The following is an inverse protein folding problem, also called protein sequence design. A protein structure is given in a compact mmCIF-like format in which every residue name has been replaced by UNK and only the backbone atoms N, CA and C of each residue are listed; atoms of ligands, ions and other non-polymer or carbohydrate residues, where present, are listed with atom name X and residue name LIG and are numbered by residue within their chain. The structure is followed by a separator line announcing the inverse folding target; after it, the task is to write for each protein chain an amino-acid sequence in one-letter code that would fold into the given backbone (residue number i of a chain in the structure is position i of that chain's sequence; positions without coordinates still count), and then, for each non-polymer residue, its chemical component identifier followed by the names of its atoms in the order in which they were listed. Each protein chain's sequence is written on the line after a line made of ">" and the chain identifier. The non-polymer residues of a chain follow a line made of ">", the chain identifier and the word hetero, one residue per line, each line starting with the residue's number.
data_IF_554421789032
#
_entry.id   IF_554421789032
#
_cell.length_a   1.000
_cell.length_b   1.000
_cell.length_c   1.000
_cell.angle_alpha   90.00
_cell.angle_beta   90.00
_cell.angle_gamma   90.00
#
_symmetry.space_group_name_H-M   'P 1'
#
loop_
_entity.id
_entity.type
_entity.pdbx_description
1 polymer ?
#
# COMPACT_ATOMS: atom_id res chain seq x y z
N UNK A 1 -19.58 14.79 4.13
CA UNK A 1 -20.73 13.86 2.80
C UNK A 1 -19.87 13.79 1.57
N UNK A 2 -20.10 15.03 1.11
CA UNK A 2 -19.75 15.30 -0.88
C UNK A 2 -18.18 15.16 -0.67
N UNK A 3 -17.66 15.41 0.35
CA UNK A 3 -15.73 14.60 0.18
C UNK A 3 -15.68 13.53 -0.11
N UNK A 4 -16.47 12.90 1.10
CA UNK A 4 -16.48 11.21 1.49
C UNK A 4 -17.01 10.37 0.39
N UNK A 5 -17.86 10.90 -0.15
CA UNK A 5 -18.56 11.23 -1.82
C UNK A 5 -17.33 11.18 -2.94
N UNK A 6 -17.19 12.02 -2.98
CA UNK A 6 -15.85 12.32 -4.18
C UNK A 6 -14.85 11.68 -3.90
N UNK A 7 -14.28 11.01 -2.57
CA UNK A 7 -13.37 10.47 -2.12
C UNK A 7 -13.21 8.82 -3.04
N UNK A 8 -14.65 8.38 -2.63
CA UNK A 8 -15.44 6.74 -2.41
C UNK A 8 -15.14 6.73 -4.24
N UNK A 9 -15.51 7.94 -4.80
CA UNK A 9 -15.63 7.79 -6.40
C UNK A 9 -14.07 7.80 -7.08
N UNK A 10 -13.28 8.37 -6.63
CA UNK A 10 -12.10 8.96 -6.83
C UNK A 10 -11.31 7.63 -6.33
N UNK A 11 -12.11 6.56 -5.38
CA UNK A 11 -11.13 5.37 -4.77
C UNK A 11 -11.36 4.25 -6.09
N UNK A 12 -13.10 4.35 -6.07
CA UNK A 12 -13.40 2.85 -7.35
C UNK A 12 -12.72 3.42 -8.43
N UNK A 13 -11.97 4.43 -8.78
CA UNK A 13 -11.78 4.90 -10.15
C UNK A 13 -10.08 4.38 -10.08
N UNK A 14 -9.63 4.96 -9.14
CA UNK A 14 -8.29 4.38 -8.62
C UNK A 14 -7.87 2.76 -9.01
N UNK A 15 -8.55 1.91 -8.40
CA UNK A 15 -8.73 0.46 -8.52
C UNK A 15 -7.97 0.15 -9.79
N UNK A 16 -7.91 0.58 -10.81
CA UNK A 16 -7.20 0.31 -12.21
C UNK A 16 -5.45 0.77 -12.25
N UNK A 17 -5.17 1.69 -11.38
CA UNK A 17 -3.73 2.31 -11.22
C UNK A 17 -3.16 0.79 -10.37
N UNK A 18 -3.87 -0.10 -9.82
CA UNK A 18 -3.41 -0.56 -8.70
C UNK A 18 -3.27 -2.23 -9.32
N UNK A 19 -4.34 -2.60 -10.26
CA UNK A 19 -4.48 -3.73 -10.77
C UNK A 19 -3.55 -4.26 -11.63
N UNK A 20 -3.02 -3.75 -12.90
CA UNK A 20 -2.76 -3.73 -14.29
C UNK A 20 -1.33 -4.01 -14.76
N UNK A 21 -0.57 -3.03 -13.92
CA UNK A 21 0.76 -2.52 -14.70
C UNK A 21 1.79 -2.75 -13.36
N UNK A 22 2.91 -2.99 -13.80
CA UNK A 22 4.26 -2.63 -13.07
C UNK A 22 4.90 -1.17 -13.62
N UNK A 23 5.36 -0.01 -12.19
CA UNK A 23 5.25 1.24 -12.18
C UNK A 23 6.00 1.79 -13.43
N UNK A 24 4.83 2.74 -13.91
CA UNK A 24 5.12 3.31 -15.52
C UNK A 24 6.32 4.10 -15.28
N UNK A 25 6.04 5.30 -14.19
CA UNK A 25 7.12 6.28 -14.21
C UNK A 25 6.76 6.96 -12.69
N UNK A 26 7.72 7.42 -12.44
CA UNK A 26 7.87 8.45 -11.11
C UNK A 26 6.63 9.23 -11.23
N UNK A 27 5.20 9.39 -11.63
CA UNK A 27 4.35 10.14 -11.60
C UNK A 27 3.27 9.26 -11.21
N UNK A 28 3.28 8.23 -11.56
CA UNK A 28 2.47 7.06 -10.90
C UNK A 28 2.79 6.66 -9.48
N UNK A 29 4.05 7.03 -9.14
CA UNK A 29 4.31 6.45 -7.49
C UNK A 29 4.07 8.14 -7.36
N UNK A 30 4.30 9.29 -7.49
CA UNK A 30 3.93 10.54 -6.76
C UNK A 30 1.86 9.83 -6.37
N UNK A 31 1.30 9.53 -7.48
CA UNK A 31 -0.01 9.54 -7.55
C UNK A 31 -0.26 8.78 -6.24
N UNK A 32 -0.23 7.69 -6.23
CA UNK A 32 0.06 6.30 -5.31
C UNK A 32 0.53 6.67 -3.77
N UNK A 33 1.79 7.32 -3.94
CA UNK A 33 1.62 8.31 -2.65
C UNK A 33 0.79 8.60 -2.14
N UNK A 34 0.31 9.83 -2.77
CA UNK A 34 -0.42 11.21 -2.32
C UNK A 34 -1.87 10.28 -2.06
N UNK A 35 -2.56 9.08 -2.58
CA UNK A 35 -3.73 8.01 -1.98
C UNK A 35 -3.46 7.59 -1.10
N UNK A 36 -2.06 6.73 -0.47
CA UNK A 36 -1.78 6.59 0.28
C UNK A 36 -1.79 7.22 1.84
N UNK A 37 -1.06 8.39 1.48
CA UNK A 37 -1.38 9.45 2.32
C UNK A 37 -2.68 10.12 3.12
N UNK A 38 -3.51 10.25 2.08
CA UNK A 38 -4.86 11.13 1.92
C UNK A 38 -5.69 9.53 3.47
N UNK A 39 -5.39 8.19 2.41
CA UNK A 39 -6.58 7.08 3.45
C UNK A 39 -5.76 7.42 4.40
N UNK A 40 -4.48 7.27 4.67
CA UNK A 40 -4.11 7.56 6.29
C UNK A 40 -4.74 8.27 7.05
N UNK A 41 -4.90 9.17 6.49
CA UNK A 41 -5.24 10.19 7.24
C UNK A 41 -6.73 10.35 7.77
N UNK A 42 -7.52 9.77 6.56
CA UNK A 42 -8.90 9.32 6.71
C UNK A 42 -9.34 7.75 7.88
N UNK A 43 -8.62 7.22 7.87
CA UNK A 43 -8.16 6.23 8.83
C UNK A 43 -7.85 6.24 10.06
N UNK A 44 -6.86 7.33 10.47
CA UNK A 44 -6.40 7.86 11.56
C UNK A 44 -7.36 8.90 12.29
N UNK A 45 -8.09 9.62 11.31
CA UNK A 45 -9.81 10.53 11.71
C UNK A 45 -10.66 9.65 12.69
N UNK A 46 -10.70 8.48 12.71
CA UNK A 46 -11.84 7.83 13.32
C UNK A 46 -13.30 7.54 12.67
N UNK A 47 -13.19 8.42 11.31
CA UNK A 47 -14.53 8.85 10.80
C UNK A 47 -14.53 7.69 9.62
N UNK A 48 -14.16 6.59 9.82
CA UNK A 48 -14.14 5.23 8.66
C UNK A 48 -15.36 4.58 8.90
N UNK A 49 -16.74 5.07 8.03
CA UNK A 49 -17.30 3.74 7.88
C UNK A 49 -17.21 3.02 6.70
N UNK A 50 -15.68 3.47 6.09
CA UNK A 50 -15.25 2.89 4.95
C UNK A 50 -14.06 1.98 5.10
N UNK A 51 -13.79 1.53 6.72
CA UNK A 51 -12.58 0.50 6.76
C UNK A 51 -12.44 -0.58 5.95
N UNK A 52 -12.84 -0.88 5.35
CA UNK A 52 -13.31 -2.12 4.50
C UNK A 52 -12.84 -1.93 3.24
N UNK A 53 -13.19 -0.63 2.52
CA UNK A 53 -12.15 -0.18 1.34
C UNK A 53 -11.24 0.89 1.44
N UNK A 54 -10.71 0.70 2.69
CA UNK A 54 -9.17 0.80 3.21
C UNK A 54 -8.66 -0.38 2.50
N UNK A 55 -8.73 -1.27 3.68
CA UNK A 55 -8.52 -2.88 3.29
C UNK A 55 -8.23 -3.06 1.87
N UNK A 56 -9.13 -3.02 1.58
CA UNK A 56 -9.17 -3.43 -0.40
C UNK A 56 -8.12 -2.38 -0.95
N UNK A 57 -7.97 -1.41 -0.37
CA UNK A 57 -7.10 -0.32 -0.95
C UNK A 57 -5.67 -1.00 -0.45
N UNK A 58 -5.31 -1.06 0.42
CA UNK A 58 -4.04 -1.75 1.15
C UNK A 58 -3.19 -3.09 0.46
N UNK A 59 -4.60 -3.50 0.77
CA UNK A 59 -4.33 -4.85 -0.17
C UNK A 59 -3.67 -5.11 -1.55
N UNK A 60 -4.48 -3.93 -2.55
CA UNK A 60 -4.10 -3.90 -4.03
C UNK A 60 -2.72 -3.12 -4.28
N UNK A 61 -2.71 -2.09 -2.96
CA UNK A 61 -1.20 -1.18 -3.06
C UNK A 61 -0.36 -2.46 -2.47
N UNK A 62 -0.52 -3.38 -1.60
CA UNK A 62 0.94 -4.07 -1.22
C UNK A 62 0.94 -4.67 -2.21
N UNK A 63 0.11 -5.20 -2.91
CA UNK A 63 0.54 -6.20 -4.36
C UNK A 63 1.15 -5.51 -5.07
N UNK A 64 1.07 -4.18 -5.60
CA UNK A 64 1.49 -3.30 -6.35
C UNK A 64 3.03 -2.98 -5.76
N UNK A 65 2.93 -2.59 -4.61
CA UNK A 65 4.70 -2.97 -3.81
C UNK A 65 5.54 -3.68 -3.86
N UNK A 66 5.11 -5.09 -3.85
CA UNK A 66 5.66 -6.26 -3.65
C UNK A 66 6.04 -6.50 -5.32
N UNK A 67 5.38 -6.16 -6.43
CA UNK A 67 5.86 -5.93 -7.65
C UNK A 67 7.02 -4.75 -8.02
N UNK A 68 7.15 -3.77 -7.52
CA UNK A 68 7.63 -2.65 -8.16
C UNK A 68 8.76 -3.00 -7.06
N UNK A 69 8.87 -3.46 -6.19
CA UNK A 69 10.40 -3.58 -5.11
C UNK A 69 11.25 -4.80 -5.87
N UNK A 70 10.45 -5.76 -6.20
CA UNK A 70 11.44 -6.53 -7.31
C UNK A 70 11.91 -5.74 -8.78
N UNK A 71 11.45 -4.78 -9.22
CA UNK A 71 11.64 -3.98 -10.19
C UNK A 71 12.47 -3.28 -9.75
N UNK A 72 12.71 -2.43 -8.39
CA UNK A 72 13.68 -1.59 -8.40
C UNK A 72 14.84 -2.41 -8.14
N UNK A 73 14.91 -3.56 -7.19
CA UNK A 73 15.83 -4.50 -6.90
C UNK A 73 16.72 -4.82 -7.96
N UNK A 74 16.33 -4.88 -9.62
CA UNK A 74 17.06 -5.48 -10.63
C UNK A 74 17.65 -3.99 -11.61
N UNK A 75 16.90 -2.89 -11.10
CA UNK A 75 17.59 -2.03 -11.50
C UNK A 75 19.61 -1.41 -11.41
N UNK A 76 20.17 -1.34 -12.07
CA UNK A 76 21.17 -0.59 -11.91
C UNK A 76 21.61 0.62 -11.68
N UNK A 77 22.38 0.69 -10.49
CA UNK A 77 22.60 1.35 -9.49
C UNK A 77 22.39 3.21 -9.50
N UNK A 78 22.63 3.51 -10.98
CA UNK A 78 23.17 4.76 -11.11
C UNK A 78 22.02 5.61 -12.62
N UNK A 79 20.91 5.40 -12.61
CA UNK A 79 19.66 5.93 -13.53
C UNK A 79 18.54 6.01 -12.44
N UNK A 80 17.91 5.72 -11.73
CA UNK A 80 16.85 5.86 -11.04
C UNK A 80 16.67 5.89 -9.16
N UNK A 81 17.64 6.33 -8.83
CA UNK A 81 17.67 6.81 -7.47
C UNK A 81 16.94 7.71 -6.79
N UNK A 82 16.28 8.76 -7.59
CA UNK A 82 15.17 9.64 -7.39
C UNK A 82 13.68 8.60 -7.25
N UNK A 83 13.51 7.65 -8.05
CA UNK A 83 12.87 6.91 -8.64
C UNK A 83 12.59 5.67 -7.22
N UNK A 84 13.84 5.13 -6.70
CA UNK A 84 13.69 4.27 -5.66
C UNK A 84 13.66 5.02 -4.52
N UNK A 85 13.66 6.14 -3.92
CA UNK A 85 13.63 7.18 -2.82
C UNK A 85 12.14 7.47 -2.86
N UNK A 86 11.84 7.95 -4.03
CA UNK A 86 10.20 8.25 -4.07
C UNK A 86 9.42 6.88 -3.52
N UNK A 87 9.51 5.65 -4.51
CA UNK A 87 8.87 4.31 -4.17
C UNK A 87 9.30 3.59 -2.23
N UNK A 88 10.32 4.34 -1.65
CA UNK A 88 10.51 3.96 -0.49
C UNK A 88 9.47 4.57 0.45
N UNK A 89 9.66 6.16 0.08
CA UNK A 89 8.66 7.11 0.57
C UNK A 89 7.04 6.06 0.46
N UNK A 90 6.93 5.94 -0.78
CA UNK A 90 5.33 5.47 -0.89
C UNK A 90 5.03 4.16 0.18
N UNK A 91 6.08 3.08 0.07
CA UNK A 91 6.39 2.21 0.61
C UNK A 91 5.79 2.58 2.40
N UNK A 92 6.63 3.22 2.91
CA UNK A 92 6.39 3.39 4.67
C UNK A 92 5.23 4.38 4.34
N UNK A 93 4.24 4.81 3.83
CA UNK A 93 3.24 5.49 3.59
C UNK A 93 1.89 4.26 3.58
N UNK A 94 2.37 3.64 2.81
CA UNK A 94 1.55 1.96 2.86
C UNK A 94 1.33 1.21 4.13
N UNK A 95 2.95 1.45 4.64
CA UNK A 95 2.62 0.66 6.23
C UNK A 95 2.20 1.24 6.95
N UNK A 96 2.56 2.97 7.28
CA UNK A 96 1.60 3.82 8.04
C UNK A 96 -0.33 3.79 7.97
N UNK A 97 -0.43 3.33 6.73
CA UNK A 97 -2.03 2.94 6.44
C UNK A 97 -2.48 1.93 7.02
N UNK A 98 -1.51 0.71 6.80
CA UNK A 98 -2.28 -0.16 7.15
C UNK A 98 -1.77 -0.90 8.56
N UNK A 99 -0.71 0.13 9.34
CA UNK A 99 -0.86 0.19 11.16
C UNK A 99 -2.40 0.89 11.26
N UNK A 100 -2.54 2.20 10.57
CA UNK A 100 -3.85 3.05 11.04
C UNK A 100 -4.98 1.46 10.73
N UNK A 101 -5.02 1.11 9.97
CA UNK A 101 -6.42 0.00 9.74
C UNK A 101 -5.92 -1.34 10.50
N UNK A 102 -5.05 -1.77 10.84
CA UNK A 102 -5.18 -2.85 12.10
C UNK A 102 -5.59 -1.85 13.46
N UNK A 103 -5.17 -0.91 13.72
CA UNK A 103 -5.49 -0.50 14.70
C UNK A 103 -6.89 -0.31 14.92
N UNK A 104 -7.61 0.58 13.47
CA UNK A 104 -9.07 0.75 13.78
C UNK A 104 -9.96 -0.40 13.55
N UNK A 105 -9.24 -1.70 12.76
CA UNK A 105 -10.41 -2.89 13.29
C UNK A 105 -10.26 -3.42 14.81
N UNK A 106 -8.77 -3.01 15.55
CA UNK A 106 -9.54 -3.32 16.77
C UNK A 106 -10.38 -2.62 17.86
N UNK A 107 -10.31 -1.02 16.95
CA UNK A 107 -11.00 -0.18 17.40
C UNK A 107 -12.91 -0.13 17.37
N UNK A 108 -13.25 -0.56 16.39
CA UNK A 108 -14.28 -1.20 15.10
C UNK A 108 -14.34 -2.17 14.75
N UNK A 109 -14.45 -3.72 15.29
CA UNK A 109 -14.51 -5.17 14.69
C UNK A 109 -15.47 -4.53 13.22
N UNK A 110 -15.19 -5.13 12.51
CA UNK A 110 -15.84 -5.20 10.72
C UNK A 110 -15.95 -6.51 10.15
N UNK A 111 -16.70 -7.66 11.65
CA UNK A 111 -16.57 -8.86 11.27
C UNK A 111 -18.00 -9.08 11.00
N UNK A 112 -18.47 -8.10 10.39
CA UNK A 112 -20.29 -8.36 10.70
C UNK A 112 -20.90 -9.47 9.64
N UNK A 113 -19.80 -10.09 8.74
CA UNK A 113 -20.37 -10.87 7.85
C UNK A 113 -18.94 -11.40 7.29
N UNK A 114 -19.12 -12.73 6.43
CA UNK A 114 -17.96 -13.89 6.28
C UNK A 114 -17.20 -13.29 4.96
N UNK A 115 -17.78 -12.08 4.20
CA UNK A 115 -17.12 -11.12 3.49
C UNK A 115 -15.99 -9.98 3.37
N UNK A 116 -16.90 -9.15 4.24
CA UNK A 116 -15.48 -8.57 5.60
C UNK A 116 -14.64 -9.19 6.08
N UNK A 117 -15.27 -10.38 6.57
CA UNK A 117 -13.68 -11.11 7.28
C UNK A 117 -13.13 -11.51 5.86
N UNK A 118 -13.33 -12.30 4.94
CA UNK A 118 -11.98 -12.54 4.14
C UNK A 118 -11.35 -11.42 2.92
N UNK A 119 -11.89 -10.27 3.46
CA UNK A 119 -11.34 -8.94 3.20
C UNK A 119 -10.54 -8.69 4.54
N UNK A 120 -10.73 -8.61 5.10
CA UNK A 120 -9.65 -8.84 6.77
C UNK A 120 -8.48 -9.69 6.41
N UNK A 121 -8.74 -11.13 6.27
CA UNK A 121 -7.84 -12.15 6.39
C UNK A 121 -6.71 -11.64 4.93
N UNK A 122 -7.66 -11.23 3.93
CA UNK A 122 -6.76 -11.11 2.78
C UNK A 122 -5.71 -9.90 2.90
N UNK A 123 -6.14 -8.97 3.30
CA UNK A 123 -5.23 -7.75 3.69
C UNK A 123 -4.39 -8.46 4.19
N UNK A 124 -4.31 -8.79 5.69
CA UNK A 124 -3.14 -9.25 6.51
C UNK A 124 -2.66 -9.94 5.97
N UNK A 125 -2.76 -11.42 5.02
CA UNK A 125 -1.61 -11.87 4.60
C UNK A 125 -0.97 -10.94 3.47
N UNK A 126 -1.53 -10.62 2.69
CA UNK A 126 -0.67 -9.30 1.84
C UNK A 126 0.70 -8.67 2.47
N UNK A 127 0.15 -8.25 3.70
CA UNK A 127 0.83 -7.38 4.74
C UNK A 127 2.23 -7.93 4.89
N UNK A 128 1.72 -9.13 5.56
CA UNK A 128 2.74 -10.25 6.10
C UNK A 128 3.43 -10.88 4.82
N UNK A 129 2.79 -10.67 3.15
CA UNK A 129 3.87 -11.24 2.72
C UNK A 129 4.73 -10.15 1.92
N UNK A 130 4.05 -8.70 1.82
CA UNK A 130 4.80 -7.70 1.27
C UNK A 130 5.92 -7.40 2.45
N UNK A 131 6.37 -7.37 3.35
CA UNK A 131 7.17 -7.58 4.84
C UNK A 131 8.16 -8.54 4.35
N UNK A 132 7.82 -9.78 4.04
CA UNK A 132 8.73 -11.10 3.65
C UNK A 132 9.40 -10.37 2.57
N UNK A 133 8.63 -10.38 1.87
CA UNK A 133 9.55 -9.49 0.05
C UNK A 133 10.60 -8.08 0.47
N UNK A 134 10.03 -7.06 1.45
CA UNK A 134 11.10 -6.28 1.55
C UNK A 134 12.42 -6.80 2.93
N UNK A 135 12.10 -7.65 3.46
CA UNK A 135 12.96 -8.42 4.48
C UNK A 135 14.33 -8.87 3.36
N UNK A 136 13.61 -9.90 2.57
CA UNK A 136 14.35 -10.54 1.91
C UNK A 136 15.34 -10.07 0.81
N UNK A 137 14.86 -8.26 0.27
CA UNK A 137 15.54 -7.57 -0.52
C UNK A 137 16.39 -6.54 0.56
N UNK A 138 16.64 -6.44 1.42
CA UNK A 138 17.40 -5.71 2.72
C UNK A 138 18.08 -6.72 2.89
N UNK A 139 18.27 -8.50 2.99
CA UNK A 139 18.87 -9.19 3.56
C UNK A 139 20.01 -9.93 2.27
N UNK A 140 19.37 -9.31 0.73
CA UNK A 140 19.88 -9.43 -0.67
C UNK A 140 21.03 -8.52 -0.57
N UNK A 141 20.55 -7.02 -0.64
CA UNK A 141 21.36 -5.92 -0.30
C UNK A 141 22.41 -6.04 0.79
N UNK A 142 22.37 -6.61 1.90
CA UNK A 142 23.27 -6.44 3.04
C UNK A 142 24.60 -7.54 2.99
N UNK A 143 23.76 -8.74 1.64
CA UNK A 143 25.06 -9.59 1.10
C UNK A 143 25.90 -9.38 0.43
N UNK A 144 25.59 -8.78 -0.82
CA UNK A 144 26.11 -7.96 -2.11
C UNK A 144 26.98 -6.83 -1.25
N UNK A 145 27.00 -6.32 -0.48
CA UNK A 145 28.04 -4.90 0.14
C UNK A 145 28.79 -5.51 1.30
N UNK A 146 29.34 -6.91 1.57
CA UNK A 146 30.21 -7.79 2.07
C UNK A 146 31.26 -8.51 1.30
N UNK A 147 30.74 -8.57 -0.33
CA UNK A 147 31.89 -8.83 -1.18
C UNK A 147 32.64 -7.78 -2.23
#
# INVERSE_FOLDING_TARGET
>A
MLFLVLFFVALTTSWTFWEDFTCLDISQCLLNKSILSVATKYVDSGLSGCLVQFLVLGTKASGWCGKHLKMTAMSTEGSQEEHSNLFFQLLLDLLSLSSASVVALTRHPVFIDNASAAIVERFILEQLNLIKDIVSEIKSAHLAQNY
#
